data_IF_942674208306
#
_entry.id   IF_942674208306
#
_cell.length_a   1.000
_cell.length_b   1.000
_cell.length_c   1.000
_cell.angle_alpha   90.00
_cell.angle_beta   90.00
_cell.angle_gamma   90.00
#
_symmetry.space_group_name_H-M   'P 1'
#
loop_
_entity.id
_entity.type
_entity.pdbx_description
1 polymer ?
#
# COMPACT_ATOMS: atom_id res chain seq x y z
N UNK A 1 -38.22 -41.30 44.74
CA UNK A 1 -38.99 -40.89 43.63
C UNK A 1 -38.77 -39.42 43.12
N UNK A 2 -37.46 -38.98 42.31
CA UNK A 2 -38.06 -38.84 41.24
C UNK A 2 -36.87 -38.28 40.58
N UNK A 3 -36.30 -39.24 39.66
CA UNK A 3 -34.39 -38.53 39.67
C UNK A 3 -33.84 -39.27 38.61
N UNK A 4 -34.37 -39.54 37.46
CA UNK A 4 -34.20 -40.33 36.03
C UNK A 4 -34.70 -39.61 34.79
N UNK A 5 -35.03 -38.43 34.67
CA UNK A 5 -35.56 -37.69 33.51
C UNK A 5 -35.10 -36.78 32.85
N UNK A 6 -33.44 -36.68 33.18
CA UNK A 6 -32.60 -35.71 32.38
C UNK A 6 -31.47 -35.89 32.29
N UNK A 7 -31.33 -37.15 31.66
CA UNK A 7 -29.82 -38.25 31.25
C UNK A 7 -29.86 -38.50 29.66
N UNK A 8 -31.06 -38.35 28.75
CA UNK A 8 -31.29 -38.87 27.51
C UNK A 8 -31.69 -37.51 26.47
N UNK A 9 -31.04 -36.39 26.92
CA UNK A 9 -30.82 -35.13 25.78
C UNK A 9 -29.89 -34.00 25.53
N UNK A 10 -28.79 -35.14 26.01
CA UNK A 10 -27.20 -34.35 25.68
C UNK A 10 -26.50 -35.28 24.92
N UNK A 11 -27.50 -36.05 23.55
CA UNK A 11 -26.70 -37.00 23.10
C UNK A 11 -27.49 -36.98 21.65
N UNK A 12 -28.21 -36.14 20.70
CA UNK A 12 -28.69 -35.81 19.78
C UNK A 12 -28.24 -34.93 19.19
N UNK A 13 -27.81 -33.84 19.34
CA UNK A 13 -27.56 -32.50 18.28
C UNK A 13 -25.92 -32.34 18.27
N UNK A 14 -24.95 -33.35 18.62
CA UNK A 14 -23.14 -33.13 18.88
C UNK A 14 -22.87 -33.84 17.10
N UNK A 15 -23.98 -34.22 16.02
CA UNK A 15 -23.13 -34.97 15.23
C UNK A 15 -23.82 -34.65 13.62
N UNK A 16 -24.25 -33.29 13.59
CA UNK A 16 -24.91 -32.73 12.56
C UNK A 16 -24.17 -31.08 12.67
N UNK A 17 -23.24 -30.50 12.86
CA UNK A 17 -22.40 -29.36 12.83
C UNK A 17 -21.00 -29.34 12.48
N UNK A 18 -20.68 -30.61 11.98
CA UNK A 18 -19.51 -30.61 11.83
C UNK A 18 -18.52 -30.59 10.86
N UNK A 19 -19.56 -30.69 9.72
CA UNK A 19 -19.10 -31.24 8.06
C UNK A 19 -19.88 -29.73 7.28
N UNK A 20 -18.97 -28.64 7.42
CA UNK A 20 -19.55 -27.11 6.37
C UNK A 20 -18.24 -26.55 6.64
N UNK A 21 -17.08 -26.54 7.13
CA UNK A 21 -16.43 -24.96 7.37
C UNK A 21 -14.62 -25.55 6.61
N UNK A 22 -14.53 -26.47 6.13
CA UNK A 22 -13.28 -26.71 5.37
C UNK A 22 -12.99 -26.78 4.22
N UNK A 23 -13.30 -25.42 3.85
CA UNK A 23 -12.88 -24.86 1.84
C UNK A 23 -12.73 -23.85 1.87
N UNK A 24 -11.73 -22.75 2.88
CA UNK A 24 -11.04 -21.57 2.50
C UNK A 24 -10.04 -21.21 2.45
N UNK A 25 -8.68 -22.20 2.69
CA UNK A 25 -7.20 -22.14 2.92
C UNK A 25 -7.12 -22.74 1.64
N UNK A 26 -6.77 -21.65 0.38
CA UNK A 26 -6.04 -22.10 -0.41
C UNK A 26 -6.03 -20.75 -1.79
N UNK A 27 -6.05 -19.34 -1.14
CA UNK A 27 -6.52 -18.37 -2.44
C UNK A 27 -5.78 -17.28 -1.66
N UNK A 28 -4.30 -17.14 -0.86
CA UNK A 28 -3.37 -15.63 -1.33
C UNK A 28 -1.78 -15.78 -0.60
N UNK A 29 -1.26 -16.81 -2.01
CA UNK A 29 -0.02 -16.90 -1.51
C UNK A 29 0.81 -17.18 -2.62
N UNK A 30 0.69 -16.00 -3.68
CA UNK A 30 1.21 -15.64 -5.29
C UNK A 30 1.46 -14.68 -5.40
N UNK A 31 3.15 -14.25 -5.50
CA UNK A 31 3.56 -13.18 -5.77
C UNK A 31 4.65 -12.48 -4.65
N UNK A 32 6.19 -13.01 -4.41
CA UNK A 32 6.71 -12.27 -3.96
C UNK A 32 8.30 -13.10 -4.27
N UNK A 33 8.55 -12.91 -5.75
CA UNK A 33 10.38 -13.25 -5.80
C UNK A 33 11.28 -12.79 -4.86
N UNK A 34 11.19 -13.69 -3.83
CA UNK A 34 12.50 -13.70 -2.87
C UNK A 34 13.90 -13.83 -3.32
N UNK A 35 14.37 -12.34 -3.79
CA UNK A 35 15.92 -11.83 -4.01
C UNK A 35 15.57 -11.63 -2.58
N UNK A 36 17.16 -12.07 -2.04
CA UNK A 36 17.49 -11.72 -0.70
C UNK A 36 17.27 -9.94 -0.84
N UNK A 37 16.70 -9.63 0.17
CA UNK A 37 16.64 -8.45 0.64
C UNK A 37 17.65 -7.54 0.91
N UNK A 38 18.67 -6.38 0.30
CA UNK A 38 19.68 -6.05 0.91
C UNK A 38 19.76 -5.66 2.91
N UNK A 39 20.46 -5.82 3.93
CA UNK A 39 20.03 -5.20 4.96
C UNK A 39 19.77 -3.56 4.81
N UNK A 40 18.70 -3.61 5.47
CA UNK A 40 18.17 -1.94 5.41
C UNK A 40 16.93 -1.37 3.96
N UNK A 41 16.94 -2.86 3.13
CA UNK A 41 15.98 -2.31 1.92
C UNK A 41 14.52 -2.42 2.90
N UNK A 42 14.05 -1.38 2.22
CA UNK A 42 12.26 -1.43 2.98
C UNK A 42 11.47 -1.53 1.38
N UNK A 43 9.78 -1.69 1.98
CA UNK A 43 8.95 -1.56 0.85
C UNK A 43 7.80 -0.80 1.72
N UNK A 44 7.04 0.02 1.01
CA UNK A 44 6.58 1.75 1.37
C UNK A 44 5.49 1.08 0.47
N UNK A 45 3.91 1.37 0.68
CA UNK A 45 2.88 1.13 0.18
C UNK A 45 2.29 2.73 0.64
N UNK A 46 1.17 2.83 0.11
CA UNK A 46 0.88 4.59 -0.40
C UNK A 46 0.13 5.24 -1.24
N UNK A 47 -0.57 6.37 -1.12
CA UNK A 47 -0.87 7.70 -1.61
C UNK A 47 0.42 7.85 -2.69
N UNK A 48 0.97 8.28 -3.61
CA UNK A 48 1.59 8.95 -4.07
C UNK A 48 1.58 10.43 -4.14
N UNK A 49 1.84 11.57 -3.41
CA UNK A 49 1.46 12.80 -3.31
C UNK A 49 2.72 14.08 -3.81
N UNK A 50 1.67 14.80 -4.09
CA UNK A 50 3.08 15.80 -4.34
C UNK A 50 3.32 16.32 -2.60
N UNK A 51 4.35 16.65 -2.04
CA UNK A 51 4.93 17.01 -0.89
C UNK A 51 3.87 18.71 0.11
N UNK A 52 4.31 19.45 -1.11
CA UNK A 52 3.91 20.60 -0.79
C UNK A 52 2.54 20.73 -0.85
N UNK A 53 1.61 20.63 -1.81
CA UNK A 53 0.25 20.62 -1.13
C UNK A 53 -0.29 19.48 -0.33
N UNK A 54 0.33 18.64 -0.13
CA UNK A 54 -0.22 17.80 1.31
C UNK A 54 -0.29 18.37 2.38
N UNK A 55 1.03 19.02 2.70
CA UNK A 55 1.87 19.33 4.31
C UNK A 55 0.75 21.37 4.14
N UNK A 56 0.72 21.54 3.18
CA UNK A 56 0.17 23.01 3.02
C UNK A 56 -1.09 22.68 3.37
N UNK A 57 -2.03 21.97 2.78
CA UNK A 57 -3.64 21.89 2.88
C UNK A 57 -4.18 20.42 2.80
N UNK A 58 -3.49 19.35 3.24
CA UNK A 58 -4.48 17.75 3.32
C UNK A 58 -4.67 17.41 1.71
N UNK A 59 -3.65 17.92 0.24
CA UNK A 59 -4.18 17.43 -0.39
C UNK A 59 -3.53 15.75 -0.96
N UNK A 60 -4.40 14.85 -1.26
CA UNK A 60 -3.52 13.64 -1.39
C UNK A 60 -3.78 13.24 -3.13
N UNK A 61 -5.05 13.97 -3.73
CA UNK A 61 -5.47 13.47 -5.11
C UNK A 61 -4.37 14.46 -6.09
N UNK A 62 -4.35 14.31 -7.20
CA UNK A 62 -3.83 15.13 -8.64
C UNK A 62 -4.77 16.39 -8.67
N UNK A 63 -6.02 16.50 -8.76
CA UNK A 63 -6.74 17.62 -8.25
C UNK A 63 -7.17 18.36 -7.15
N UNK A 64 -7.00 19.65 -6.66
CA UNK A 64 -7.32 20.07 -5.96
C UNK A 64 -7.84 21.52 -5.80
N UNK A 65 -8.69 22.05 -5.46
CA UNK A 65 -8.42 23.78 -5.16
C UNK A 65 -9.16 24.11 -6.72
N UNK A 66 -9.60 22.77 -7.56
CA UNK A 66 -10.77 23.26 -8.68
C UNK A 66 -10.09 23.23 -9.68
N UNK A 67 -8.36 23.08 -9.60
CA UNK A 67 -7.09 22.59 -10.89
C UNK A 67 -7.28 21.25 -11.03
N UNK A 68 -7.09 20.79 -11.87
CA UNK A 68 -6.85 19.29 -12.95
C UNK A 68 -5.43 19.02 -12.92
N UNK A 69 -4.89 18.21 -12.53
CA UNK A 69 -3.77 17.76 -12.78
C UNK A 69 -2.44 18.63 -12.07
N UNK A 70 -3.25 19.14 -10.68
CA UNK A 70 -2.03 20.46 -10.42
C UNK A 70 -0.63 19.70 -10.02
N UNK A 71 -1.25 18.59 -8.80
CA UNK A 71 -0.43 17.49 -8.76
C UNK A 71 1.06 17.22 -9.65
N UNK A 72 0.48 16.75 -10.74
CA UNK A 72 1.08 16.17 -11.67
C UNK A 72 1.91 17.22 -12.42
N UNK A 73 1.59 18.80 -12.38
CA UNK A 73 2.24 20.11 -12.62
C UNK A 73 3.55 20.33 -12.44
N UNK A 74 3.01 20.40 -10.84
CA UNK A 74 3.69 20.60 -9.43
C UNK A 74 4.95 19.15 -9.91
N UNK A 75 4.75 17.89 -9.45
CA UNK A 75 5.91 17.77 -9.60
C UNK A 75 6.86 17.40 -11.18
N UNK A 76 6.13 17.81 -12.29
CA UNK A 76 6.94 17.98 -13.98
C UNK A 76 7.69 19.19 -13.65
N UNK A 77 7.37 19.93 -12.29
CA UNK A 77 7.96 21.30 -12.10
C UNK A 77 9.29 21.04 -11.23
N UNK A 78 9.74 19.49 -10.88
CA UNK A 78 10.35 19.55 -9.81
C UNK A 78 10.32 19.58 -8.01
N UNK A 79 8.92 19.35 -8.39
CA UNK A 79 8.49 19.36 -6.66
C UNK A 79 8.85 18.48 -6.19
N UNK A 80 9.00 18.52 -4.47
CA UNK A 80 9.28 17.20 -3.37
C UNK A 80 7.88 15.58 -4.01
N UNK A 81 8.08 15.10 -4.20
CA UNK A 81 6.96 13.74 -4.04
C UNK A 81 7.34 12.61 -2.80
N UNK A 82 5.83 12.59 -2.28
CA UNK A 82 6.20 11.49 -1.00
C UNK A 82 4.97 10.05 -1.20
N UNK A 83 5.50 9.50 -0.83
CA UNK A 83 4.23 8.20 -0.23
C UNK A 83 3.92 8.58 0.93
N UNK A 84 2.03 8.65 0.66
CA UNK A 84 1.43 9.07 2.27
C UNK A 84 0.68 7.88 2.23
N UNK A 85 1.46 6.98 3.54
CA UNK A 85 0.60 5.42 4.48
C UNK A 85 -0.68 5.77 4.56
N UNK A 86 -0.96 4.29 4.87
CA UNK A 86 -2.73 4.22 5.42
C UNK A 86 -2.89 4.65 6.83
N UNK A 87 -1.32 5.18 7.48
CA UNK A 87 -1.75 5.83 9.44
C UNK A 87 -1.54 7.09 8.79
N UNK A 88 -0.95 8.24 7.92
CA UNK A 88 -0.75 9.38 7.30
C UNK A 88 0.09 9.74 7.63
N UNK A 89 1.61 8.38 7.58
CA UNK A 89 2.78 8.56 7.73
C UNK A 89 3.47 9.04 6.31
N UNK A 90 4.08 10.15 6.16
CA UNK A 90 4.84 10.62 5.10
C UNK A 90 6.13 9.99 4.59
N UNK A 91 6.42 9.15 4.04
CA UNK A 91 8.05 8.87 3.52
C UNK A 91 8.39 9.57 2.19
N UNK A 92 9.22 10.52 2.09
CA UNK A 92 9.89 11.02 0.70
C UNK A 92 10.69 10.08 -0.27
N UNK A 93 10.19 10.59 -1.26
CA UNK A 93 10.89 9.82 -2.53
C UNK A 93 11.67 10.52 -3.08
N UNK A 94 13.50 9.78 -2.79
CA UNK A 94 14.25 10.63 -3.43
C UNK A 94 14.24 9.76 -5.04
N UNK A 95 13.75 10.32 -6.37
CA UNK A 95 13.50 10.28 -6.99
C UNK A 95 13.57 11.31 -8.16
N UNK A 96 13.53 11.41 -9.25
CA UNK A 96 13.19 12.49 -9.86
C UNK A 96 11.54 12.95 -10.13
N UNK A 97 11.41 13.93 -9.48
CA UNK A 97 9.58 14.46 -9.66
C UNK A 97 8.86 14.10 -10.91
N UNK A 98 9.79 14.61 -11.45
CA UNK A 98 9.03 14.12 -12.97
C UNK A 98 8.59 12.98 -13.58
N UNK A 99 9.46 12.15 -13.27
CA UNK A 99 9.21 10.80 -13.38
C UNK A 99 8.55 9.90 -12.68
N UNK A 100 7.34 10.20 -12.44
CA UNK A 100 6.51 10.23 -11.37
C UNK A 100 5.25 10.80 -11.10
N UNK A 101 5.05 11.72 -11.96
CA UNK A 101 4.68 13.10 -12.24
C UNK A 101 2.68 12.70 -12.54
N UNK A 102 2.64 11.91 -13.76
CA UNK A 102 1.37 11.02 -14.17
C UNK A 102 0.90 9.90 -12.69
N UNK A 103 1.78 10.03 -11.91
CA UNK A 103 1.04 8.42 -10.97
C UNK A 103 0.27 9.69 -9.82
N UNK A 104 0.31 10.53 -9.25
CA UNK A 104 -0.09 11.64 -8.48
C UNK A 104 -1.44 11.23 -7.98
N UNK A 105 -1.70 11.11 -7.06
CA UNK A 105 -2.74 10.41 -5.96
C UNK A 105 -3.20 9.09 -6.54
N UNK A 106 -2.55 8.04 -6.80
CA UNK A 106 -2.75 6.99 -7.44
C UNK A 106 -1.82 6.35 -5.61
N UNK A 107 -2.31 4.73 -5.75
CA UNK A 107 -1.63 4.14 -5.50
C UNK A 107 -0.60 3.91 -5.68
N UNK A 108 0.77 3.73 -4.87
CA UNK A 108 2.18 3.02 -5.56
C UNK A 108 2.62 2.34 -4.05
N UNK A 109 3.12 1.56 -4.82
CA UNK A 109 4.67 0.70 -3.92
C UNK A 109 6.00 0.93 -3.94
N UNK A 110 6.37 1.68 -2.81
CA UNK A 110 8.19 1.87 -3.44
C UNK A 110 8.76 1.04 -2.51
N UNK A 111 9.77 0.27 -3.14
CA UNK A 111 10.94 -0.93 -2.65
C UNK A 111 12.71 0.34 -2.73
N UNK A 112 13.14 0.36 -1.43
CA UNK A 112 14.50 0.87 -1.70
C UNK A 112 15.11 0.96 0.18
N UNK A 113 16.12 1.85 -0.38
CA UNK A 113 16.38 1.81 1.25
C UNK A 113 16.02 2.82 2.13
N UNK A 114 15.76 2.89 3.11
CA UNK A 114 14.56 4.09 3.89
C UNK A 114 16.33 4.56 4.79
N UNK A 115 16.23 5.84 4.71
CA UNK A 115 16.66 6.60 6.04
C UNK A 115 15.31 7.41 7.18
N UNK A 116 15.45 6.27 8.32
CA UNK A 116 14.20 6.51 9.34
C UNK A 116 14.82 8.23 9.91
N UNK A 117 15.81 8.82 9.74
CA UNK A 117 16.28 9.90 10.16
C UNK A 117 15.61 11.55 9.41
N UNK A 118 15.87 10.89 8.25
CA UNK A 118 14.60 12.08 7.45
C UNK A 118 13.37 11.55 6.60
N UNK A 119 13.04 10.39 7.38
CA UNK A 119 11.53 9.88 6.30
C UNK A 119 11.34 9.77 4.99
N UNK A 120 12.69 9.13 4.38
CA UNK A 120 13.24 9.27 3.11
C UNK A 120 13.45 7.94 2.43
N UNK A 121 13.12 7.60 1.31
CA UNK A 121 13.13 6.30 0.53
C UNK A 121 14.23 6.90 -0.75
N UNK A 122 15.37 6.07 -0.41
CA UNK A 122 16.06 6.17 -1.82
C UNK A 122 15.88 4.84 -2.40
N UNK A 123 14.70 5.01 -3.86
CA UNK A 123 13.58 4.09 -4.44
C UNK A 123 15.02 3.52 -5.70
N UNK A 124 14.83 1.95 -4.99
CA UNK A 124 15.39 1.43 -5.95
C UNK A 124 14.53 0.41 -7.65
N UNK A 125 12.77 0.71 -7.02
CA UNK A 125 12.05 0.48 -7.60
C UNK A 125 10.44 0.86 -7.51
N UNK A 126 9.60 1.27 -8.05
CA UNK A 126 8.28 1.90 -8.09
C UNK A 126 7.30 1.47 -8.31
N UNK A 127 6.37 0.58 -8.35
CA UNK A 127 4.81 0.39 -9.02
C UNK A 127 3.74 1.21 -8.49
N UNK A 128 3.15 0.87 -9.48
CA UNK A 128 1.44 1.95 -9.68
C UNK A 128 0.94 1.00 -9.12
N UNK A 129 -0.62 0.94 -9.30
CA UNK A 129 -1.43 0.56 -9.20
C UNK A 129 -2.56 1.11 -9.74
N UNK A 130 -2.98 0.35 -11.14
CA UNK A 130 -4.35 1.06 -12.07
C UNK A 130 -5.13 -0.51 -11.75
N UNK A 131 -6.28 -0.31 -11.57
CA UNK A 131 -7.41 -1.15 -11.63
C UNK A 131 -6.69 -2.50 -10.96
N UNK A 132 -5.86 -2.52 -9.52
CA UNK A 132 -5.61 -3.66 -8.57
C UNK A 132 -4.35 -4.18 -9.29
N UNK A 133 -3.98 -3.87 -10.45
CA UNK A 133 -2.70 -4.50 -11.18
C UNK A 133 -1.64 -3.83 -10.60
N UNK A 134 -0.64 -3.97 -10.37
CA UNK A 134 0.44 -3.19 -10.14
C UNK A 134 1.58 -3.07 -11.36
N UNK A 135 1.97 -1.96 -12.09
CA UNK A 135 2.86 -1.62 -12.85
C UNK A 135 4.31 -1.24 -12.69
N UNK A 136 5.30 -1.42 -13.01
CA UNK A 136 6.28 -0.90 -12.91
C UNK A 136 6.88 0.64 -13.49
N UNK A 137 6.81 1.65 -12.53
CA UNK A 137 7.27 3.05 -13.04
C UNK A 137 8.48 3.24 -13.48
N UNK A 138 9.20 3.55 -14.58
CA UNK A 138 10.62 3.87 -14.81
C UNK A 138 11.00 5.06 -13.78
N UNK A 139 11.33 5.23 -12.92
CA UNK A 139 12.42 6.12 -12.11
C UNK A 139 14.03 5.87 -12.21
N UNK A 140 14.59 5.50 -12.84
CA UNK A 140 15.17 6.03 -13.70
C UNK A 140 15.51 7.16 -14.72
N UNK A 141 16.24 7.90 -14.46
CA UNK A 141 16.71 8.99 -15.20
C UNK A 141 16.40 10.27 -14.90
N UNK A 142 17.17 11.55 -14.68
CA UNK A 142 17.89 12.44 -15.40
C UNK A 142 18.93 12.29 -14.24
N UNK A 143 20.42 12.41 -15.11
CA UNK A 143 21.59 12.76 -14.31
C UNK A 143 22.07 13.31 -15.90
#
# INVERSE_FOLDING_TARGET
>A
MKNRLKLFSVLGIALLGVLWLASLAAAAQKGSGKGKAAAGEQTIEGTLVDTKCYLGGGFKGNDHMGQTKCGTMCAKSGLPVAVLDSKDALTHLMVPAPSVAEHIGMKVRAKGKLDKKSASLTADSLEVNKDGKWEPVNIKSMM
#
